data_IF_413576970699
#
_entry.id   IF_413576970699
#
_cell.length_a   1.000
_cell.length_b   1.000
_cell.length_c   1.000
_cell.angle_alpha   90.00
_cell.angle_beta   90.00
_cell.angle_gamma   90.00
#
_symmetry.space_group_name_H-M   'P 1'
#
loop_
_entity.id
_entity.type
_entity.pdbx_description
1 polymer ?
#
# COMPACT_ATOMS: atom_id res chain seq x y z
N UNK A 1 -44.61 -0.29 9.31
CA UNK A 1 -43.26 -0.91 9.42
C UNK A 1 -42.68 0.90 8.55
N UNK A 2 -41.60 1.45 9.85
CA UNK A 2 -41.30 3.00 9.55
C UNK A 2 -40.12 2.85 9.35
N UNK A 3 -39.38 4.31 9.37
CA UNK A 3 -38.14 4.62 8.69
C UNK A 3 -37.50 4.93 10.66
N UNK A 4 -36.49 4.56 10.48
CA UNK A 4 -35.88 4.50 11.80
C UNK A 4 -34.55 5.71 11.96
N UNK A 5 -34.76 6.50 12.23
CA UNK A 5 -34.15 7.99 12.53
C UNK A 5 -32.41 7.05 12.97
N UNK A 6 -31.23 7.22 12.24
CA UNK A 6 -30.68 6.81 12.21
C UNK A 6 -30.15 5.63 11.47
N UNK A 7 -30.89 4.86 10.81
CA UNK A 7 -31.10 4.00 9.54
C UNK A 7 -30.35 4.44 8.63
N UNK A 8 -29.73 4.83 8.14
CA UNK A 8 -28.78 5.06 6.78
C UNK A 8 -27.00 4.68 6.96
N UNK A 9 -26.17 4.58 6.40
CA UNK A 9 -24.64 4.43 5.96
C UNK A 9 -24.40 5.81 5.28
N UNK A 10 -23.09 6.12 5.43
CA UNK A 10 -22.03 7.04 5.12
C UNK A 10 -21.38 6.23 4.17
N UNK A 11 -20.95 5.89 3.13
CA UNK A 11 -19.96 5.44 2.51
C UNK A 11 -19.10 6.47 1.86
N UNK A 12 -17.82 6.17 2.19
CA UNK A 12 -16.85 7.23 1.26
C UNK A 12 -16.97 6.73 -0.06
N UNK A 13 -16.21 7.92 -0.81
CA UNK A 13 -16.36 8.05 -2.37
C UNK A 13 -15.08 6.66 -2.99
N UNK A 14 -15.23 6.05 -3.98
CA UNK A 14 -14.14 5.38 -4.75
C UNK A 14 -12.83 6.57 -4.82
N UNK A 15 -11.72 6.03 -4.64
CA UNK A 15 -10.62 6.79 -4.41
C UNK A 15 -10.33 7.14 -2.86
N UNK A 16 -11.50 7.14 -2.07
CA UNK A 16 -11.27 7.64 -0.75
C UNK A 16 -11.48 6.32 0.32
N UNK A 17 -10.56 6.90 1.59
CA UNK A 17 -10.88 5.80 2.88
C UNK A 17 -10.91 6.55 4.16
N UNK A 18 -11.66 6.09 5.06
CA UNK A 18 -11.41 6.23 6.62
C UNK A 18 -9.84 6.07 6.85
N UNK A 19 -9.07 6.94 7.47
CA UNK A 19 -8.09 6.78 8.34
C UNK A 19 -8.05 6.10 9.80
N UNK A 20 -7.00 5.73 10.25
CA UNK A 20 -7.35 4.44 11.31
C UNK A 20 -7.77 5.63 12.08
N UNK A 21 -7.16 6.21 12.77
CA UNK A 21 -7.52 7.30 13.76
C UNK A 21 -8.86 7.88 13.90
N UNK A 22 -9.83 7.80 12.88
CA UNK A 22 -11.46 7.99 13.14
C UNK A 22 -12.10 6.37 12.99
N UNK A 23 -11.12 5.15 12.84
CA UNK A 23 -11.84 3.90 13.42
C UNK A 23 -11.77 3.54 14.83
N UNK A 24 -12.80 4.51 15.32
CA UNK A 24 -13.25 4.79 16.89
C UNK A 24 -14.65 4.16 17.14
N UNK A 25 -15.16 4.53 17.64
CA UNK A 25 -16.85 3.72 17.82
C UNK A 25 -17.91 4.42 17.03
N UNK A 26 -17.52 5.45 15.82
CA UNK A 26 -18.10 5.71 15.17
C UNK A 26 -18.17 5.04 13.63
N UNK A 27 -17.05 4.22 13.53
CA UNK A 27 -17.15 3.34 12.59
C UNK A 27 -17.70 1.78 12.57
N UNK A 28 -17.89 0.55 12.21
CA UNK A 28 -18.52 -0.35 12.38
C UNK A 28 -16.97 -1.21 12.18
N UNK A 29 -16.42 -1.50 13.20
CA UNK A 29 -15.23 -1.95 13.35
C UNK A 29 -15.57 -3.51 13.52
N UNK A 30 -15.31 -4.46 12.53
CA UNK A 30 -15.26 -6.06 12.25
C UNK A 30 -16.35 -6.44 11.22
N UNK A 31 -16.00 -5.68 9.63
CA UNK A 31 -16.53 -5.85 8.61
C UNK A 31 -15.75 -5.59 7.61
N UNK A 32 -15.92 -6.85 6.49
CA UNK A 32 -14.75 -6.88 5.07
C UNK A 32 -15.38 -5.20 4.34
N UNK A 33 -15.98 -4.21 4.84
CA UNK A 33 -16.13 -2.85 4.14
C UNK A 33 -15.98 -2.01 5.15
N UNK A 34 -15.01 -1.83 5.63
CA UNK A 34 -14.54 -0.67 7.01
C UNK A 34 -14.91 0.26 6.59
N UNK A 35 -15.30 0.66 5.43
CA UNK A 35 -15.30 2.07 4.30
C UNK A 35 -16.52 3.41 4.57
N UNK A 36 -17.44 2.72 6.36
CA UNK A 36 -18.33 3.48 5.72
C UNK A 36 -18.70 3.90 7.66
N UNK A 37 -19.10 5.00 7.45
CA UNK A 37 -19.93 5.64 8.87
C UNK A 37 -21.19 5.01 9.13
N UNK A 38 -21.92 4.98 10.26
CA UNK A 38 -22.94 4.63 10.70
C UNK A 38 -23.95 6.16 10.59
N UNK A 39 -24.91 5.91 9.99
CA UNK A 39 -25.87 7.23 10.32
C UNK A 39 -26.19 8.03 11.79
N UNK A 40 -26.72 6.86 12.55
CA UNK A 40 -26.77 6.91 14.32
C UNK A 40 -25.96 7.65 14.92
N UNK A 41 -24.61 6.89 14.58
CA UNK A 41 -23.19 7.65 15.13
C UNK A 41 -23.21 9.02 14.85
N UNK A 42 -23.58 9.20 13.60
CA UNK A 42 -23.20 10.66 13.28
C UNK A 42 -24.33 11.87 13.98
N UNK A 43 -25.35 10.93 13.68
CA UNK A 43 -26.53 12.04 14.50
C UNK A 43 -26.75 12.31 15.81
N UNK A 44 -26.38 10.93 16.79
CA UNK A 44 -25.84 10.94 17.73
C UNK A 44 -24.31 12.05 18.28
N UNK A 45 -23.36 11.94 17.80
CA UNK A 45 -22.78 13.08 17.60
C UNK A 45 -22.89 14.45 17.77
N UNK A 46 -23.69 14.91 16.71
CA UNK A 46 -24.22 16.52 16.32
C UNK A 46 -25.62 16.75 17.26
N UNK A 47 -25.99 15.11 17.37
CA UNK A 47 -27.01 15.83 18.71
C UNK A 47 -26.41 16.57 20.12
N UNK A 48 -25.03 16.02 20.43
CA UNK A 48 -24.74 16.47 21.90
C UNK A 48 -23.80 17.52 22.11
N UNK A 49 -23.24 17.92 20.29
CA UNK A 49 -22.92 19.16 20.12
C UNK A 49 -24.41 20.30 20.75
N UNK A 50 -25.17 20.19 19.88
CA UNK A 50 -26.62 21.08 20.15
C UNK A 50 -27.55 21.15 21.66
N UNK A 51 -27.40 19.72 22.57
CA UNK A 51 -27.79 19.58 23.83
C UNK A 51 -26.79 20.01 24.76
N UNK A 52 -25.60 19.84 24.71
CA UNK A 52 -24.40 20.33 25.53
C UNK A 52 -23.73 19.08 25.89
N UNK A 53 -22.26 18.78 26.38
CA UNK A 53 -21.86 18.18 26.82
C UNK A 53 -22.32 16.97 28.17
N UNK A 54 -22.94 15.37 27.15
CA UNK A 54 -23.47 14.64 28.02
C UNK A 54 -22.20 13.82 28.93
N UNK A 55 -21.71 13.69 29.55
CA UNK A 55 -20.73 13.25 30.14
C UNK A 55 -20.23 11.77 29.86
N UNK A 56 -19.48 11.61 28.87
CA UNK A 56 -19.07 10.19 28.26
C UNK A 56 -19.09 9.60 26.59
N UNK A 57 -20.04 11.41 25.64
CA UNK A 57 -20.38 11.23 24.64
C UNK A 57 -19.22 12.18 23.78
N UNK A 58 -18.49 11.65 23.03
CA UNK A 58 -17.11 12.70 22.04
C UNK A 58 -18.20 13.94 21.18
N UNK A 59 -17.94 15.35 21.63
CA UNK A 59 -18.71 16.23 20.56
C UNK A 59 -18.46 15.67 19.54
N UNK A 60 -19.72 16.40 18.49
CA UNK A 60 -19.24 15.95 16.78
C UNK A 60 -18.20 16.94 16.72
N UNK A 61 -16.85 16.00 15.72
CA UNK A 61 -15.57 16.92 15.30
C UNK A 61 -15.62 15.87 14.14
N UNK A 62 -15.88 17.29 13.18
CA UNK A 62 -16.18 16.98 12.16
C UNK A 62 -14.64 16.55 11.21
N UNK A 63 -13.60 16.66 11.80
CA UNK A 63 -12.24 15.54 11.63
C UNK A 63 -12.51 14.17 11.69
N UNK A 64 -13.53 13.52 12.59
CA UNK A 64 -13.70 12.28 12.87
C UNK A 64 -14.76 11.43 11.30
N UNK A 65 -15.11 12.45 10.86
CA UNK A 65 -16.44 11.67 9.91
C UNK A 65 -15.54 12.17 8.86
N UNK A 66 -14.51 12.27 8.39
CA UNK A 66 -13.90 12.37 7.05
C UNK A 66 -13.44 11.48 6.52
N UNK A 67 -13.31 11.24 4.78
CA UNK A 67 -12.42 10.55 4.11
C UNK A 67 -11.18 11.44 3.57
N UNK A 68 -10.54 10.15 3.19
CA UNK A 68 -8.75 11.35 2.77
C UNK A 68 -9.11 10.37 1.51
N UNK A 69 -7.85 11.20 0.92
CA UNK A 69 -8.11 10.19 -0.94
C UNK A 69 -6.78 9.29 -0.85
N UNK A 70 -6.90 8.49 -1.37
CA UNK A 70 -5.60 7.03 -1.53
C UNK A 70 -4.56 7.52 -2.89
N UNK A 71 -3.35 6.93 -2.34
CA UNK A 71 -2.34 7.24 -3.14
C UNK A 71 -2.67 7.16 -4.33
N UNK A 72 -2.47 7.78 -5.66
CA UNK A 72 -2.30 7.88 -7.22
C UNK A 72 -2.53 6.63 -7.83
N UNK A 73 -3.62 6.12 -8.23
CA UNK A 73 -4.02 4.79 -8.86
C UNK A 73 -4.37 3.85 -8.27
N UNK A 74 -5.02 4.08 -6.91
CA UNK A 74 -5.31 2.79 -6.59
C UNK A 74 -7.13 3.21 -6.62
N UNK A 75 -7.69 2.32 -6.82
CA UNK A 75 -9.36 2.84 -6.85
C UNK A 75 -9.81 2.75 -5.77
N UNK A 76 -8.97 1.61 -4.75
CA UNK A 76 -10.02 1.38 -3.08
C UNK A 76 -8.71 0.79 -2.69
N UNK A 77 -8.19 1.69 -1.32
CA UNK A 77 -7.23 1.78 -0.62
C UNK A 77 -8.00 1.30 1.40
N UNK A 78 -7.29 0.40 1.75
CA UNK A 78 -7.25 0.83 3.25
C UNK A 78 -6.52 1.25 4.66
N UNK A 79 -5.43 2.46 3.56
CA UNK A 79 -4.29 2.78 4.26
C UNK A 79 -3.57 3.67 3.31
N UNK A 80 -2.89 4.50 3.69
CA UNK A 80 -1.44 5.11 2.79
C UNK A 80 -1.02 4.33 2.77
N UNK A 81 -0.58 3.02 2.67
CA UNK A 81 0.40 2.40 1.56
C UNK A 81 -0.16 2.15 0.64
N UNK A 82 0.95 2.16 -0.40
CA UNK A 82 1.03 2.49 -1.27
C UNK A 82 0.25 1.09 -2.23
N UNK A 83 -0.80 1.56 -3.58
CA UNK A 83 -1.07 -0.41 -3.48
C UNK A 83 -0.78 -0.92 -4.46
N UNK A 84 0.42 -0.04 -5.48
CA UNK A 84 1.49 -0.51 -6.51
C UNK A 84 2.64 -0.74 -5.73
N UNK A 85 3.28 -2.33 -5.22
CA UNK A 85 4.71 -1.64 -4.92
C UNK A 85 4.97 -0.93 -5.78
N UNK A 86 6.24 -0.04 -5.54
CA UNK A 86 7.39 0.64 -7.01
C UNK A 86 8.22 -0.06 -7.75
N UNK A 87 7.07 -0.77 -8.41
CA UNK A 87 7.96 -1.62 -9.57
C UNK A 87 9.18 -0.60 -10.27
N UNK A 88 9.95 -0.67 -9.56
CA UNK A 88 11.29 0.45 -10.20
C UNK A 88 11.26 -0.88 -10.99
N UNK A 89 11.07 -0.40 -12.30
CA UNK A 89 11.89 -0.98 -13.63
C UNK A 89 12.94 -0.58 -13.98
N UNK A 90 13.35 0.38 -13.47
CA UNK A 90 14.58 0.48 -13.23
C UNK A 90 16.21 -0.39 -12.23
N UNK A 91 15.30 -0.38 -11.08
CA UNK A 91 16.00 -1.90 -10.65
C UNK A 91 16.11 -2.45 -10.95
N UNK A 92 14.89 -3.30 -11.89
CA UNK A 92 15.22 -4.74 -12.59
C UNK A 92 15.91 -4.41 -13.77
N UNK A 93 15.72 -3.49 -14.62
CA UNK A 93 16.92 -3.01 -15.44
C UNK A 93 18.13 -2.88 -15.27
N UNK A 94 18.76 -2.36 -13.77
CA UNK A 94 19.86 -2.53 -13.17
C UNK A 94 20.41 -3.91 -12.68
N UNK A 95 19.82 -4.43 -12.74
CA UNK A 95 20.41 -5.72 -12.32
C UNK A 95 20.34 -6.75 -13.28
N UNK A 96 19.77 -6.66 -14.52
CA UNK A 96 19.82 -7.65 -15.58
C UNK A 96 21.02 -7.16 -16.06
N UNK A 97 21.44 -5.45 -16.55
CA UNK A 97 22.55 -5.16 -17.21
C UNK A 97 23.79 -5.24 -16.30
N UNK A 98 24.11 -5.33 -15.02
CA UNK A 98 24.96 -5.36 -14.12
C UNK A 98 24.60 -7.61 -14.32
N UNK A 99 23.95 -7.84 -14.34
CA UNK A 99 23.86 -9.72 -14.84
C UNK A 99 24.43 -9.38 -15.94
N UNK A 100 24.24 -9.21 -16.74
CA UNK A 100 24.89 -9.45 -18.24
C UNK A 100 26.12 -8.89 -18.74
N UNK A 101 26.61 -7.47 -18.27
CA UNK A 101 28.23 -7.01 -18.19
C UNK A 101 28.77 -8.55 -17.19
N UNK A 102 28.51 -8.89 -16.23
CA UNK A 102 29.19 -9.70 -15.25
C UNK A 102 29.54 -11.06 -16.11
N UNK A 103 28.35 -11.68 -16.95
CA UNK A 103 28.54 -13.04 -17.43
C UNK A 103 29.39 -12.81 -18.63
N UNK A 104 28.97 -11.62 -19.57
CA UNK A 104 30.32 -11.17 -20.62
C UNK A 104 31.58 -11.13 -20.03
N UNK A 105 32.29 -10.15 -19.18
CA UNK A 105 33.50 -10.28 -18.44
C UNK A 105 33.77 -11.62 -18.81
N UNK A 106 33.04 -13.09 -17.45
CA UNK A 106 33.85 -13.90 -17.23
C UNK A 106 33.64 -15.09 -18.87
N UNK A 107 33.02 -14.57 -19.66
CA UNK A 107 33.12 -15.48 -20.59
C UNK A 107 34.41 -15.03 -21.34
N UNK A 108 34.43 -13.84 -21.59
CA UNK A 108 35.92 -13.27 -22.20
C UNK A 108 37.00 -13.58 -21.61
N UNK A 109 36.67 -13.95 -20.05
CA UNK A 109 38.24 -14.67 -19.44
C UNK A 109 38.14 -15.96 -19.74
N UNK A 110 37.19 -16.58 -19.27
CA UNK A 110 37.24 -18.50 -20.22
C UNK A 110 37.92 -18.54 -21.34
N UNK A 111 37.57 -17.52 -22.11
CA UNK A 111 37.97 -17.53 -23.38
C UNK A 111 39.27 -17.06 -23.71
N UNK A 112 39.78 -16.26 -22.97
CA UNK A 112 41.67 -16.06 -23.00
C UNK A 112 42.12 -17.08 -22.00
N UNK A 113 41.66 -17.50 -21.19
CA UNK A 113 42.21 -18.81 -20.44
C UNK A 113 42.86 -20.09 -21.46
N UNK A 114 41.56 -20.18 -22.20
CA UNK A 114 41.31 -21.68 -23.20
C UNK A 114 42.41 -21.26 -24.30
N UNK A 115 42.64 -19.66 -24.66
CA UNK A 115 43.63 -19.69 -25.56
C UNK A 115 44.95 -19.75 -25.19
N UNK A 116 45.29 -19.45 -24.11
CA UNK A 116 46.59 -19.67 -22.92
C UNK A 116 47.06 -21.11 -22.61
N UNK A 117 45.85 -21.04 -22.63
CA UNK A 117 46.15 -23.12 -22.00
C UNK A 117 46.32 -23.94 -23.40
N UNK A 118 45.84 -23.66 -24.42
CA UNK A 118 45.98 -24.38 -25.82
C UNK A 118 47.42 -23.96 -26.32
N UNK A 119 47.72 -22.62 -26.26
CA UNK A 119 49.21 -22.22 -26.75
C UNK A 119 50.19 -22.98 -25.53
N UNK A 120 49.97 -22.72 -23.75
CA UNK A 120 50.74 -23.63 -23.07
C UNK A 120 50.83 -24.89 -23.27
N UNK A 121 50.18 -25.66 -23.72
CA UNK A 121 49.68 -27.33 -23.94
C UNK A 121 50.42 -28.08 -24.91
N UNK A 122 51.19 -27.47 -25.88
CA UNK A 122 52.13 -27.72 -26.91
C UNK A 122 53.47 -27.88 -26.72
N UNK A 123 53.86 -28.34 -25.48
CA UNK A 123 55.62 -28.96 -25.26
C UNK A 123 55.30 -30.32 -24.40
N UNK A 124 55.54 -31.52 -24.82
CA UNK A 124 55.29 -32.48 -24.13
C UNK A 124 56.45 -32.82 -23.36
N UNK A 125 56.37 -33.24 -22.03
CA UNK A 125 56.88 -32.95 -20.91
C UNK A 125 58.56 -34.25 -21.63
N UNK A 126 59.77 -33.41 -22.10
CA UNK A 126 60.89 -34.25 -22.48
C UNK A 126 61.24 -34.71 -21.12
N UNK A 127 61.38 -36.33 -20.98
CA UNK A 127 62.42 -36.65 -20.12
C UNK A 127 62.78 -37.94 -21.10
#
# INVERSE_FOLDING_TARGET
MGFRRGAYICRCKDGFYIPNKNKTNFVAQNSLDDNYFRGIAIEEAFISTLVGPTTGVDTFDPQNFICIPCEPGCPTCADDSPCFVHFNIFIRAVTLGVQSFCATITFMIAIAICKLRRSKVWHPPIS
#
